data_IF_053843904770
#
_entry.id   IF_053843904770
#
_cell.length_a   1.000
_cell.length_b   1.000
_cell.length_c   1.000
_cell.angle_alpha   90.00
_cell.angle_beta   90.00
_cell.angle_gamma   90.00
#
_symmetry.space_group_name_H-M   'P 1'
#
loop_
_entity.id
_entity.type
_entity.pdbx_description
1 polymer ?
#
# COMPACT_ATOMS: atom_id res chain seq x y z
N UNK A 1 -36.16 62.64 22.59
CA UNK A 1 -34.94 62.26 23.70
C UNK A 1 -34.38 61.00 23.64
N UNK A 2 -33.26 61.01 23.47
CA UNK A 2 -32.16 60.19 23.97
C UNK A 2 -32.37 58.60 23.14
N UNK A 3 -31.68 58.19 22.09
CA UNK A 3 -30.12 57.58 22.07
C UNK A 3 -29.93 56.55 22.91
N UNK A 4 -28.86 55.78 22.32
CA UNK A 4 -28.01 54.65 21.78
C UNK A 4 -28.49 53.19 22.45
N UNK A 5 -27.90 52.17 22.01
CA UNK A 5 -26.55 51.70 21.24
C UNK A 5 -26.67 50.39 20.56
N UNK A 6 -26.02 50.57 19.27
CA UNK A 6 -25.96 48.95 19.14
C UNK A 6 -24.64 48.06 19.77
N UNK A 7 -24.97 47.00 19.19
CA UNK A 7 -24.18 46.07 19.98
C UNK A 7 -23.78 44.86 18.75
N UNK A 8 -22.81 44.40 17.70
CA UNK A 8 -22.44 43.57 16.84
C UNK A 8 -21.62 42.87 17.71
N UNK A 9 -21.78 41.53 17.40
CA UNK A 9 -20.97 40.32 17.30
C UNK A 9 -20.86 39.60 16.42
N UNK A 10 -19.85 39.88 15.52
CA UNK A 10 -19.03 39.75 14.53
C UNK A 10 -18.90 37.92 14.34
N UNK A 11 -19.96 37.42 13.45
CA UNK A 11 -19.40 35.57 12.92
C UNK A 11 -18.29 35.76 12.19
N UNK A 12 -17.48 34.87 13.45
CA UNK A 12 -16.52 34.42 13.11
C UNK A 12 -15.90 34.19 11.43
N UNK A 13 -15.82 34.49 10.22
CA UNK A 13 -15.35 33.62 9.29
C UNK A 13 -14.20 32.74 9.58
N UNK A 14 -14.78 30.91 9.64
CA UNK A 14 -13.84 30.17 9.27
C UNK A 14 -12.95 30.73 8.28
N UNK A 15 -11.19 30.53 8.57
CA UNK A 15 -10.20 29.39 8.03
C UNK A 15 -10.70 28.95 6.41
N UNK A 16 -10.47 29.82 5.04
CA UNK A 16 -9.84 29.22 4.67
C UNK A 16 -8.74 28.48 4.77
N UNK A 17 -8.95 27.17 5.28
CA UNK A 17 -7.91 26.14 5.10
C UNK A 17 -7.97 25.72 3.59
N UNK A 18 -7.24 26.56 2.83
CA UNK A 18 -7.15 25.79 1.60
C UNK A 18 -6.07 24.55 1.48
N UNK A 19 -7.77 23.67 0.85
CA UNK A 19 -7.86 21.96 0.53
C UNK A 19 -6.16 21.94 -0.52
N UNK A 20 -5.12 21.98 -0.34
CA UNK A 20 -4.08 21.37 -0.67
C UNK A 20 -4.42 20.32 -1.53
N UNK A 21 -4.48 20.47 -2.60
CA UNK A 21 -5.01 19.20 -3.82
C UNK A 21 -3.48 18.07 -3.47
N UNK A 22 -4.23 17.57 -2.98
CA UNK A 22 -2.81 16.44 -2.51
C UNK A 22 -2.60 16.47 -4.28
N UNK A 23 -1.26 15.96 -4.68
CA UNK A 23 -0.52 16.15 -6.13
C UNK A 23 -0.68 14.84 -6.48
N UNK A 24 -1.49 14.20 -7.30
CA UNK A 24 -1.87 13.44 -8.26
C UNK A 24 -1.13 12.09 -7.19
N UNK A 25 -1.17 11.31 -6.16
CA UNK A 25 -0.56 9.67 -5.65
C UNK A 25 -1.78 8.87 -6.54
N UNK A 26 -1.22 8.31 -7.39
CA UNK A 26 -2.18 7.47 -7.59
C UNK A 26 -3.43 6.33 -7.04
N UNK A 27 -4.03 5.74 -7.27
CA UNK A 27 -4.69 5.01 -6.33
C UNK A 27 -3.90 4.15 -4.73
N UNK A 28 -4.51 4.32 -4.35
CA UNK A 28 -4.57 3.81 -2.78
C UNK A 28 -4.70 2.89 -2.76
N UNK A 29 -3.87 1.71 -2.52
CA UNK A 29 -4.29 0.10 -2.60
C UNK A 29 -3.97 -0.47 -1.06
N UNK A 30 -4.72 -1.08 -0.57
CA UNK A 30 -4.51 -1.45 0.77
C UNK A 30 -4.77 -3.10 0.17
N UNK A 31 -3.89 -3.64 1.63
CA UNK A 31 -3.72 -5.58 1.94
C UNK A 31 -2.76 -6.09 2.86
N UNK A 32 -2.53 -6.97 3.34
CA UNK A 32 -2.07 -7.65 3.90
C UNK A 32 -0.96 -8.97 3.67
N UNK A 33 0.24 -8.07 4.51
CA UNK A 33 1.26 -8.96 3.99
C UNK A 33 1.19 -10.85 4.22
N UNK A 34 1.27 -11.37 3.47
CA UNK A 34 1.22 -12.91 3.41
C UNK A 34 2.86 -13.16 4.18
N UNK A 35 4.25 -12.63 3.54
CA UNK A 35 5.34 -12.47 3.80
C UNK A 35 6.25 -12.34 2.75
N UNK A 36 7.47 -12.47 2.58
CA UNK A 36 8.69 -12.41 1.15
C UNK A 36 9.11 -13.78 1.07
N UNK A 37 9.30 -13.80 -0.68
CA UNK A 37 10.37 -14.48 -0.97
C UNK A 37 11.34 -13.88 -1.18
N UNK A 38 12.58 -14.73 -1.58
CA UNK A 38 14.09 -14.04 -2.20
C UNK A 38 14.11 -13.40 -3.80
N UNK A 39 13.02 -14.04 -4.45
CA UNK A 39 12.99 -14.25 -5.76
C UNK A 39 11.82 -12.51 -6.49
N UNK A 40 10.77 -12.70 -4.95
CA UNK A 40 9.16 -11.83 -5.42
C UNK A 40 9.22 -10.82 -4.41
N UNK A 41 10.44 -11.18 -3.38
CA UNK A 41 10.19 -9.24 -2.61
C UNK A 41 8.83 -10.07 -1.59
N UNK A 42 8.54 -9.18 -1.34
CA UNK A 42 7.59 -8.88 0.12
C UNK A 42 6.06 -9.04 -0.71
N UNK A 43 5.15 -10.08 -0.63
CA UNK A 43 3.86 -11.01 -1.37
C UNK A 43 2.74 -10.07 -0.02
N UNK A 44 2.07 -9.37 -1.10
CA UNK A 44 0.86 -8.84 -0.61
C UNK A 44 -0.31 -9.37 -1.12
N UNK A 45 -1.22 -9.45 0.02
CA UNK A 45 -2.51 -9.75 -0.77
C UNK A 45 -3.55 -8.81 -0.60
N UNK A 46 -3.84 -8.20 -1.74
CA UNK A 46 -4.62 -6.74 -2.13
C UNK A 46 -5.87 -6.85 -1.84
N UNK A 47 -6.65 -6.07 -1.07
CA UNK A 47 -8.31 -5.98 -0.87
C UNK A 47 -8.60 -6.57 -2.52
N UNK A 48 -9.94 -7.60 -2.29
CA UNK A 48 -10.80 -7.44 -3.18
C UNK A 48 -11.01 -6.19 -4.17
N UNK A 49 -11.45 -5.22 -3.18
CA UNK A 49 -11.70 -3.63 -4.00
C UNK A 49 -10.73 -3.67 -4.95
N UNK A 50 -9.50 -3.49 -5.14
CA UNK A 50 -8.41 -3.55 -6.41
C UNK A 50 -8.15 -5.01 -6.54
N UNK A 51 -8.54 -5.38 -8.06
CA UNK A 51 -8.04 -6.60 -8.31
C UNK A 51 -6.98 -6.39 -9.45
N UNK A 52 -5.97 -6.57 -9.07
CA UNK A 52 -4.46 -5.78 -9.56
C UNK A 52 -3.46 -7.34 -9.22
N UNK A 53 -3.78 -8.08 -8.21
CA UNK A 53 -3.00 -9.37 -8.61
C UNK A 53 -3.58 -10.53 -9.11
N UNK A 54 -3.11 -11.72 -8.96
CA UNK A 54 -3.24 -13.28 -9.37
C UNK A 54 -3.36 -13.62 -8.03
N UNK A 55 -3.83 -15.22 -8.24
CA UNK A 55 -4.09 -16.32 -7.60
C UNK A 55 -2.67 -16.55 -6.95
N UNK A 56 -2.33 -17.07 -5.91
CA UNK A 56 -0.89 -17.63 -5.93
C UNK A 56 -0.69 -18.43 -4.70
N UNK A 57 -0.18 -19.63 -5.22
CA UNK A 57 -0.09 -20.95 -4.14
C UNK A 57 1.78 -21.19 -4.02
N UNK A 58 1.98 -20.59 -2.72
CA UNK A 58 3.74 -21.15 -2.75
C UNK A 58 3.98 -21.86 -1.39
N UNK A 59 4.53 -22.95 -1.30
CA UNK A 59 4.45 -24.05 -0.81
C UNK A 59 5.67 -24.17 0.15
N UNK A 60 6.34 -24.00 1.15
CA UNK A 60 7.78 -24.31 1.53
C UNK A 60 7.44 -25.58 2.82
N UNK A 61 6.69 -24.78 3.48
CA UNK A 61 6.06 -25.97 4.54
C UNK A 61 4.67 -26.31 4.63
N UNK A 62 3.93 -27.37 5.36
CA UNK A 62 2.66 -26.79 5.70
C UNK A 62 2.18 -26.07 6.11
N UNK A 63 3.05 -25.80 7.28
CA UNK A 63 2.28 -24.03 7.97
C UNK A 63 3.06 -22.67 7.22
N UNK A 64 3.72 -22.88 6.56
CA UNK A 64 4.44 -22.12 5.28
C UNK A 64 3.80 -21.96 4.12
N UNK A 65 2.42 -22.59 4.33
CA UNK A 65 1.79 -22.60 2.68
C UNK A 65 1.33 -21.01 2.89
N UNK A 66 1.35 -20.03 1.51
CA UNK A 66 0.93 -19.06 1.16
C UNK A 66 -0.16 -19.31 0.02
N UNK A 67 -1.50 -18.93 0.34
CA UNK A 67 -2.64 -19.19 -0.37
C UNK A 67 -3.48 -17.21 -0.31
N UNK A 68 -3.10 -17.18 -1.50
CA UNK A 68 -3.84 -15.76 -2.06
C UNK A 68 -4.78 -15.71 -3.51
N UNK A 69 -5.64 -14.55 -3.54
CA UNK A 69 -6.57 -14.99 -4.96
C UNK A 69 -6.38 -13.46 -5.32
N UNK A 70 -5.48 -12.71 -4.68
CA UNK A 70 -5.34 -11.40 -5.00
C UNK A 70 -4.23 -11.04 -5.01
N UNK A 71 -3.23 -11.55 -4.90
CA UNK A 71 -1.48 -11.28 -4.54
C UNK A 71 -0.72 -10.48 -5.61
N UNK A 72 0.22 -9.82 -4.75
CA UNK A 72 1.00 -8.49 -5.63
C UNK A 72 2.77 -9.00 -5.24
N UNK A 73 3.77 -8.82 -6.03
CA UNK A 73 4.96 -8.71 -5.08
C UNK A 73 5.09 -7.39 -5.23
N UNK A 74 5.96 -6.64 -4.51
CA UNK A 74 6.51 -5.67 -3.94
C UNK A 74 8.12 -6.24 -3.88
N UNK A 75 8.62 -5.72 -5.01
CA UNK A 75 10.28 -5.87 -5.05
C UNK A 75 11.17 -5.43 -4.70
N UNK A 76 10.81 -3.85 -4.26
CA UNK A 76 11.77 -3.18 -3.34
C UNK A 76 11.02 -3.81 -1.86
N UNK A 77 12.40 -4.06 -1.32
CA UNK A 77 12.03 -4.52 0.19
C UNK A 77 12.59 -3.19 1.05
N UNK A 78 10.90 -3.37 1.74
CA UNK A 78 10.84 -2.13 2.49
C UNK A 78 11.20 -2.98 4.07
N UNK A 79 12.86 -2.37 4.68
CA UNK A 79 12.78 -2.95 5.51
C UNK A 79 11.70 -2.85 6.65
N UNK A 80 10.34 -2.05 6.50
CA UNK A 80 9.67 -1.93 8.06
C UNK A 80 8.62 -2.55 7.70
N UNK A 81 8.12 -3.44 6.78
CA UNK A 81 6.79 -3.70 6.35
C UNK A 81 7.36 -5.23 5.24
N UNK A 82 7.50 -6.48 6.07
CA UNK A 82 7.51 -8.08 5.72
C UNK A 82 6.82 -8.70 6.33
N UNK A 83 6.27 -8.61 7.52
CA UNK A 83 5.39 -9.44 8.78
C UNK A 83 4.23 -9.42 8.35
N UNK A 84 4.36 -11.17 8.15
CA UNK A 84 3.26 -11.66 7.80
C UNK A 84 2.06 -11.09 9.05
N UNK A 85 0.70 -10.86 8.07
CA UNK A 85 -0.34 -10.45 8.66
C UNK A 85 -0.36 -9.11 8.54
N UNK A 86 0.71 -8.43 8.55
CA UNK A 86 0.52 -6.94 8.58
C UNK A 86 -0.44 -6.39 7.37
N UNK A 87 -1.12 -5.49 8.08
CA UNK A 87 -2.05 -4.28 7.30
C UNK A 87 -1.32 -3.44 6.97
N UNK A 88 -1.23 -3.02 5.47
CA UNK A 88 -0.34 -1.92 4.88
C UNK A 88 -1.13 -1.16 3.79
N UNK A 89 -0.80 -0.08 3.31
CA UNK A 89 -1.43 0.55 2.47
C UNK A 89 -0.46 1.19 1.45
N UNK A 90 -0.24 1.73 0.25
CA UNK A 90 0.48 1.82 -0.78
C UNK A 90 0.03 1.92 -1.68
N UNK A 91 1.16 3.29 -2.58
CA UNK A 91 0.50 3.54 -3.75
C UNK A 91 1.56 2.48 -4.42
N UNK A 92 1.95 2.41 -5.87
CA UNK A 92 2.78 1.42 -6.88
C UNK A 92 3.23 2.17 -7.89
N UNK A 93 4.54 2.43 -8.45
CA UNK A 93 4.85 2.74 -9.33
C UNK A 93 5.55 1.40 -10.44
N UNK A 94 4.76 1.36 -11.45
CA UNK A 94 4.74 0.74 -12.57
C UNK A 94 5.09 -0.91 -12.27
N UNK A 95 5.20 -2.03 -13.38
CA UNK A 95 5.73 -3.30 -13.08
C UNK A 95 6.98 -3.46 -13.47
N UNK A 96 7.17 -4.36 -12.39
CA UNK A 96 9.19 -4.41 -12.45
C UNK A 96 8.75 -6.62 -12.68
N UNK A 97 7.95 -6.90 -13.89
CA UNK A 97 7.89 -7.78 -14.80
C UNK A 97 9.33 -8.88 -15.53
N UNK A 98 9.86 -7.51 -15.56
CA UNK A 98 11.30 -8.08 -16.43
C UNK A 98 12.58 -7.73 -15.34
N UNK A 99 12.26 -7.74 -14.50
CA UNK A 99 13.56 -7.44 -12.89
C UNK A 99 12.88 -8.17 -12.25
N UNK A 100 14.00 -9.61 -11.71
CA UNK A 100 14.49 -9.88 -11.02
C UNK A 100 15.15 -9.18 -9.87
N UNK A 101 15.11 -10.09 -8.45
CA UNK A 101 15.61 -9.02 -7.35
C UNK A 101 17.03 -8.50 -7.60
N UNK A 102 17.38 -7.48 -7.11
CA UNK A 102 18.45 -7.19 -6.92
C UNK A 102 19.73 -7.58 -6.08
N UNK A 103 19.80 -9.32 -5.53
CA UNK A 103 20.41 -9.92 -4.59
C UNK A 103 20.14 -11.65 -4.94
N UNK A 104 21.64 -12.01 -5.03
CA UNK A 104 21.14 -13.39 -5.10
C UNK A 104 20.24 -14.39 -4.48
N UNK A 105 19.69 -15.49 -4.88
CA UNK A 105 18.86 -16.23 -4.43
C UNK A 105 19.10 -17.53 -4.21
N UNK A 106 19.53 -18.25 -3.18
CA UNK A 106 19.49 -19.85 -2.90
C UNK A 106 18.47 -20.81 -2.64
N UNK A 107 17.49 -19.63 -2.10
CA UNK A 107 16.57 -20.40 -1.89
C UNK A 107 15.12 -20.14 -2.87
N UNK A 108 13.87 -21.03 -2.95
CA UNK A 108 12.95 -19.86 -3.46
C UNK A 108 13.05 -20.12 -4.98
N UNK A 109 14.04 -20.52 -5.47
CA UNK A 109 14.41 -20.42 -6.96
C UNK A 109 13.69 -20.42 -8.21
N UNK A 110 12.58 -20.22 -7.49
CA UNK A 110 11.17 -20.35 -8.89
C UNK A 110 10.31 -18.69 -8.35
N UNK A 111 10.38 -18.16 -9.39
CA UNK A 111 9.61 -16.95 -9.22
C UNK A 111 8.17 -17.22 -9.50
N UNK A 112 7.14 -16.69 -8.49
CA UNK A 112 5.74 -16.85 -9.08
C UNK A 112 5.22 -15.76 -9.74
N UNK A 113 4.35 -16.56 -10.98
CA UNK A 113 3.26 -15.83 -11.59
C UNK A 113 2.28 -15.01 -11.25
N UNK A 114 2.77 -14.07 -10.21
CA UNK A 114 2.04 -12.40 -9.82
C UNK A 114 2.77 -11.57 -10.46
N UNK A 115 1.68 -10.69 -10.68
CA UNK A 115 2.27 -8.93 -10.92
C UNK A 115 3.41 -8.37 -9.70
N UNK A 116 4.52 -8.12 -10.33
CA UNK A 116 5.65 -7.54 -9.27
C UNK A 116 5.51 -5.94 -9.99
N UNK A 117 5.54 -5.36 -8.80
CA UNK A 117 5.58 -3.79 -8.32
C UNK A 117 6.56 -3.40 -7.68
N UNK A 118 6.83 -1.95 -8.09
CA UNK A 118 7.64 -0.99 -7.07
C UNK A 118 6.65 -0.64 -6.19
N UNK A 119 6.12 -0.53 -4.58
CA UNK A 119 5.61 -0.31 -3.57
C UNK A 119 6.06 0.92 -3.43
N UNK A 120 5.21 2.25 -3.55
CA UNK A 120 5.48 3.64 -2.74
C UNK A 120 4.58 3.97 -1.77
N UNK A 121 5.28 4.94 -1.17
CA UNK A 121 4.00 5.35 0.04
C UNK A 121 3.49 4.65 1.26
N UNK A 122 4.21 3.59 1.01
CA UNK A 122 4.21 2.74 2.25
C UNK A 122 3.82 3.01 3.29
N UNK A 123 2.51 2.95 4.19
CA UNK A 123 2.13 3.18 5.82
C UNK A 123 1.03 2.07 5.97
N UNK A 124 1.51 2.16 7.73
CA UNK A 124 0.31 1.47 8.34
C UNK A 124 -1.06 1.97 8.44
N UNK A 125 -1.29 3.24 8.50
CA UNK A 125 -1.89 4.10 8.46
C UNK A 125 -2.96 4.19 6.95
N UNK A 126 -4.28 4.17 6.99
CA UNK A 126 -4.87 4.15 5.76
C UNK A 126 -4.40 5.47 5.29
N UNK A 127 -4.65 5.70 3.77
CA UNK A 127 -4.88 6.73 2.65
C UNK A 127 -5.38 8.14 3.67
N UNK A 128 -4.94 9.23 3.79
CA UNK A 128 -5.86 10.15 3.44
C UNK A 128 -6.71 10.06 2.29
N UNK A 129 -8.31 10.74 2.61
CA UNK A 129 -9.83 10.75 1.61
C UNK A 129 -9.73 12.27 1.54
#
# INVERSE_FOLDING_TARGET
>A
MRHYALLSTGLLGLLLAGCRHDADLGPCYAGTVLGETCLDGVLIQVDEAYPIGKPAVYRITSSDSLVGTNVVAAVNNPERFGVRGQRIYFTYSGSTDQHGPPQICTANTVRLDIPHLIATNLSSNACAN
#
